data_IF_220878740904
#
_entry.id   IF_220878740904
#
_cell.length_a   1.000
_cell.length_b   1.000
_cell.length_c   1.000
_cell.angle_alpha   90.00
_cell.angle_beta   90.00
_cell.angle_gamma   90.00
#
_symmetry.space_group_name_H-M   'P 1'
#
loop_
_entity.id
_entity.type
_entity.pdbx_description
1 polymer ?
#
# COMPACT_ATOMS: atom_id res chain seq x y z
N UNK A 1 0.16 6.60 -6.49
CA UNK A 1 0.59 5.47 -6.98
C UNK A 1 -0.38 4.45 -6.42
N UNK A 2 -0.92 3.43 -6.78
CA UNK A 2 -2.00 2.75 -6.26
C UNK A 2 -1.26 1.06 -5.65
N UNK A 3 -1.39 1.30 -4.73
CA UNK A 3 -0.98 -0.30 -4.06
C UNK A 3 -2.42 -1.33 -3.84
N UNK A 4 -2.09 -2.66 -4.60
CA UNK A 4 -3.03 -3.57 -4.64
C UNK A 4 -2.74 -4.62 -4.27
N UNK A 5 -3.47 -4.69 -2.85
CA UNK A 5 -3.33 -5.80 -1.53
C UNK A 5 -4.21 -7.04 -2.04
N UNK A 6 -3.55 -7.88 -2.51
CA UNK A 6 -4.16 -9.47 -2.62
C UNK A 6 -4.19 -10.10 -1.38
N UNK A 7 -4.76 -9.88 -0.38
CA UNK A 7 -5.06 -10.21 0.64
C UNK A 7 -6.22 -9.48 1.06
N UNK A 8 -7.38 -10.21 1.58
CA UNK A 8 -8.58 -9.49 2.46
C UNK A 8 -8.52 -9.24 4.23
N UNK A 9 -7.57 -9.89 4.77
CA UNK A 9 -7.15 -10.22 6.08
C UNK A 9 -6.37 -8.53 6.87
N UNK A 10 -6.36 -7.47 5.91
CA UNK A 10 -5.71 -6.34 6.36
C UNK A 10 -6.22 -5.22 6.66
N UNK A 11 -5.97 -4.57 7.73
CA UNK A 11 -7.04 -2.82 7.75
C UNK A 11 -5.74 -2.22 7.65
N UNK A 12 -4.53 -2.51 7.71
CA UNK A 12 -3.64 -0.54 7.67
C UNK A 12 -2.48 -1.46 6.33
N UNK A 13 -1.69 -0.56 6.00
CA UNK A 13 -0.73 -0.74 4.83
C UNK A 13 0.53 -0.10 5.39
N UNK A 14 1.91 -0.62 5.13
CA UNK A 14 2.61 0.52 5.82
C UNK A 14 4.22 0.30 4.27
N UNK A 15 5.16 0.88 4.38
CA UNK A 15 6.17 1.02 3.48
C UNK A 15 7.30 0.00 4.39
N UNK A 16 7.62 -1.31 4.45
CA UNK A 16 8.69 -1.85 4.98
C UNK A 16 10.17 -1.86 4.83
N UNK A 17 10.85 0.01 5.20
CA UNK A 17 11.98 -0.08 4.98
C UNK A 17 12.69 -0.96 5.47
N UNK A 18 12.85 -1.71 6.62
CA UNK A 18 13.78 -2.55 7.46
C UNK A 18 14.19 -3.51 5.77
N UNK A 19 13.28 -3.81 5.00
CA UNK A 19 13.97 -5.14 3.70
C UNK A 19 14.29 -3.95 2.58
N UNK A 20 13.81 -2.79 2.79
CA UNK A 20 13.86 -1.94 1.45
C UNK A 20 13.73 -0.16 2.03
N UNK A 21 15.18 0.08 2.38
CA UNK A 21 15.20 1.39 2.93
C UNK A 21 15.57 2.79 1.74
N UNK A 22 15.70 2.26 0.22
CA UNK A 22 15.99 2.92 -0.49
C UNK A 22 14.44 3.31 -1.11
N UNK A 23 13.42 2.18 -1.31
CA UNK A 23 11.83 2.67 -1.80
C UNK A 23 11.69 3.28 -0.59
N UNK A 24 11.87 2.85 0.65
CA UNK A 24 10.79 4.10 1.73
C UNK A 24 11.65 5.92 1.76
N UNK A 25 12.76 5.46 1.23
CA UNK A 25 13.34 7.53 1.35
C UNK A 25 12.90 7.61 -0.19
N UNK A 26 12.13 6.92 -1.01
CA UNK A 26 11.83 7.04 -2.92
C UNK A 26 10.23 7.75 -1.94
N UNK A 27 9.30 6.76 -1.46
CA UNK A 27 7.82 6.94 -0.72
C UNK A 27 8.13 8.37 -0.35
N UNK A 28 8.80 8.62 0.44
CA UNK A 28 8.70 9.96 1.24
C UNK A 28 9.17 10.98 0.44
N UNK A 29 10.04 11.19 -0.49
CA UNK A 29 10.34 12.02 -1.77
C UNK A 29 8.97 12.47 -2.55
N UNK A 30 8.66 11.10 -2.82
CA UNK A 30 7.10 11.07 -3.53
C UNK A 30 5.85 11.90 -2.81
N UNK A 31 6.34 11.86 -1.41
CA UNK A 31 4.54 12.14 -0.91
C UNK A 31 5.15 13.86 -0.74
N UNK A 32 6.02 14.30 -0.47
CA UNK A 32 7.02 15.83 -0.32
C UNK A 32 6.57 16.41 -1.42
N UNK A 33 6.37 15.34 -2.59
CA UNK A 33 6.27 15.76 -4.16
C UNK A 33 4.62 16.25 -4.56
N UNK A 34 3.89 15.87 -3.64
CA UNK A 34 2.37 15.78 -3.82
C UNK A 34 2.09 14.29 -4.69
N UNK A 35 2.43 13.14 -4.28
CA UNK A 35 1.80 12.16 -5.15
C UNK A 35 0.61 11.22 -4.31
N UNK A 36 -0.01 11.46 -4.74
CA UNK A 36 -1.04 10.80 -3.68
C UNK A 36 -0.91 9.30 -3.68
N UNK A 37 -0.83 8.69 -2.42
CA UNK A 37 -1.39 7.32 -2.49
C UNK A 37 -2.59 6.91 -2.18
N UNK A 38 -2.69 5.31 -2.56
CA UNK A 38 -4.11 4.61 -2.38
C UNK A 38 -3.53 3.11 -2.10
N UNK A 39 -4.14 2.60 -1.17
CA UNK A 39 -4.19 1.10 -0.84
C UNK A 39 -5.57 0.18 -0.62
N UNK A 40 -5.24 -0.66 -1.59
CA UNK A 40 -7.05 -1.21 -1.90
C UNK A 40 -6.61 -2.97 -1.12
N UNK A 41 -7.56 -3.33 -0.48
CA UNK A 41 -7.69 -4.64 -0.39
C UNK A 41 -8.44 -5.74 -1.39
N UNK A 42 -8.06 -6.61 -1.39
CA UNK A 42 -8.89 -7.24 -2.67
C UNK A 42 -9.30 -8.63 -1.98
N UNK A 43 -10.46 -9.45 -2.16
CA UNK A 43 -10.66 -10.27 -2.64
C UNK A 43 -10.37 -11.56 -3.00
N UNK A 44 -9.39 -12.65 -2.88
CA UNK A 44 -8.32 -13.24 -3.92
C UNK A 44 -8.96 -14.82 -3.96
N UNK A 45 -9.74 -15.18 -4.98
CA UNK A 45 -10.52 -16.22 -5.89
C UNK A 45 -9.75 -17.10 -6.77
N UNK A 46 -10.49 -18.35 -6.89
CA UNK A 46 -10.07 -19.11 -8.38
C UNK A 46 -10.82 -18.40 -9.64
N UNK A 47 -11.72 -17.35 -9.40
CA UNK A 47 -12.31 -16.64 -10.23
C UNK A 47 -12.01 -15.39 -10.35
N UNK A 48 -10.65 -15.08 -9.94
CA UNK A 48 -10.16 -13.29 -9.77
C UNK A 48 -9.87 -12.63 -8.77
N UNK A 49 -9.33 -11.34 -8.72
CA UNK A 49 -8.88 -10.82 -7.62
C UNK A 49 -9.94 -9.62 -7.59
N UNK A 50 -10.72 -9.16 -6.82
CA UNK A 50 -11.96 -8.40 -6.46
C UNK A 50 -11.45 -7.41 -5.60
N UNK A 51 -11.07 -6.35 -6.15
CA UNK A 51 -11.14 -4.37 -5.01
C UNK A 51 -12.29 -4.83 -4.03
N UNK A 52 -11.87 -4.57 -2.68
CA UNK A 52 -13.19 -4.65 -1.19
C UNK A 52 -12.97 -3.23 -1.18
N UNK A 53 -12.10 -2.94 -0.63
CA UNK A 53 -11.91 -1.60 0.45
C UNK A 53 -10.47 -0.93 0.34
N UNK A 54 -10.72 0.28 0.21
CA UNK A 54 -9.43 1.26 0.87
C UNK A 54 -9.08 0.37 2.13
N UNK A 55 -7.64 0.25 2.47
CA UNK A 55 -7.15 0.77 4.10
C UNK A 55 -6.21 1.56 4.32
N UNK A 56 -6.03 1.77 5.47
CA UNK A 56 -5.57 3.12 6.19
C UNK A 56 -3.45 2.85 5.69
N UNK A 57 -3.23 3.71 4.93
CA UNK A 57 -1.64 4.10 4.79
C UNK A 57 -1.16 4.38 6.08
N UNK A 58 -0.25 3.81 6.94
CA UNK A 58 0.34 4.53 7.78
C UNK A 58 1.81 4.86 7.70
N UNK A 59 2.17 6.12 7.73
CA UNK A 59 3.46 6.84 7.27
C UNK A 59 4.13 6.88 8.76
N UNK A 60 4.81 5.87 9.23
CA UNK A 60 5.76 5.76 10.31
C UNK A 60 7.03 6.58 9.26
N UNK A 61 7.10 7.65 10.45
CA UNK A 61 8.94 8.02 9.89
C UNK A 61 9.60 7.25 11.57
#
# INVERSE_FOLDING_TARGET
MLYVIQREDCSTFTICRDLDPTYGRKFDLALESGVEFYAIKCHVSVEGIFPIQQVKIENRK
#
